data_IF_962184872928
#
_entry.id   IF_962184872928
#
_cell.length_a   1.000
_cell.length_b   1.000
_cell.length_c   1.000
_cell.angle_alpha   90.00
_cell.angle_beta   90.00
_cell.angle_gamma   90.00
#
_symmetry.space_group_name_H-M   'P 1'
#
loop_
_entity.id
_entity.type
_entity.pdbx_description
1 polymer ?
#
# COMPACT_ATOMS: atom_id res chain seq x y z
N UNK A 1 -2.22 -27.20 -24.43
CA UNK A 1 -3.68 -27.10 -23.54
C UNK A 1 -3.11 -26.98 -22.73
N UNK A 2 -2.58 -25.73 -22.03
CA UNK A 2 -2.08 -25.52 -20.35
C UNK A 2 -3.80 -26.39 -19.45
N UNK A 3 -3.29 -27.11 -18.38
CA UNK A 3 -4.23 -27.77 -17.58
C UNK A 3 -4.32 -26.27 -16.83
N UNK A 4 -5.03 -25.08 -16.73
CA UNK A 4 -5.35 -24.54 -15.16
C UNK A 4 -5.38 -25.70 -13.86
N UNK A 5 -4.51 -24.90 -13.11
CA UNK A 5 -4.60 -25.37 -11.93
C UNK A 5 -5.57 -25.73 -11.11
N UNK A 6 -5.84 -26.64 -10.56
CA UNK A 6 -6.73 -27.27 -9.83
C UNK A 6 -6.54 -25.98 -8.20
N UNK A 7 -8.22 -26.11 -7.83
CA UNK A 7 -8.16 -25.00 -6.31
C UNK A 7 -7.43 -25.23 -5.24
N UNK A 8 -7.13 -26.53 -5.13
CA UNK A 8 -5.57 -27.01 -4.20
C UNK A 8 -4.43 -27.02 -4.77
N UNK A 9 -4.25 -26.66 -6.14
CA UNK A 9 -2.73 -26.13 -6.19
C UNK A 9 -2.67 -24.36 -6.40
N UNK A 10 -3.76 -24.17 -5.97
CA UNK A 10 -3.23 -22.30 -6.19
C UNK A 10 -2.61 -22.23 -4.35
N UNK A 11 -1.24 -20.90 -4.68
CA UNK A 11 -0.79 -20.88 -3.07
C UNK A 11 -2.01 -20.07 -1.97
N UNK A 12 -1.95 -20.75 -1.06
CA UNK A 12 -2.96 -18.86 -0.45
C UNK A 12 -2.60 -17.80 -0.43
N UNK A 13 -3.31 -16.61 -0.76
CA UNK A 13 -2.75 -15.35 -0.53
C UNK A 13 -3.81 -14.77 0.64
N UNK A 14 -3.14 -14.35 1.20
CA UNK A 14 -3.92 -13.18 2.33
C UNK A 14 -3.67 -11.53 1.96
N UNK A 15 -5.06 -11.35 1.77
CA UNK A 15 -5.59 -9.89 1.38
C UNK A 15 -6.16 -9.33 2.54
N UNK A 16 -4.64 -8.45 3.21
CA UNK A 16 -4.87 -7.44 4.66
C UNK A 16 -5.49 -6.18 3.91
N UNK A 17 -6.11 -6.60 4.91
CA UNK A 17 -6.69 -4.26 4.32
C UNK A 17 -6.26 -3.47 5.74
N UNK A 18 -5.62 -2.51 5.70
CA UNK A 18 -5.03 -1.43 6.70
C UNK A 18 -6.14 -0.45 6.95
N UNK A 19 -6.56 -0.30 8.20
CA UNK A 19 -7.31 0.87 8.36
C UNK A 19 -7.50 1.54 9.52
N UNK A 20 -7.92 2.37 10.06
CA UNK A 20 -8.09 3.50 11.35
C UNK A 20 -8.93 4.58 11.25
N UNK A 21 -9.96 4.42 11.98
CA UNK A 21 -11.42 5.09 12.15
C UNK A 21 -11.73 5.69 10.84
N UNK A 22 -11.94 4.27 9.66
CA UNK A 22 -12.04 5.05 8.38
C UNK A 22 -13.00 4.11 7.96
N UNK A 23 -14.04 3.10 9.01
CA UNK A 23 -14.92 2.08 8.79
C UNK A 23 -16.08 2.53 7.39
N UNK A 24 -16.45 3.75 7.18
CA UNK A 24 -17.09 3.30 5.53
C UNK A 24 -16.11 3.14 4.62
N UNK A 25 -15.04 3.59 4.44
CA UNK A 25 -13.79 3.46 3.40
C UNK A 25 -13.42 1.67 3.24
N UNK A 26 -13.59 1.18 4.62
CA UNK A 26 -13.25 -0.39 4.80
C UNK A 26 -14.03 -0.91 4.30
N UNK A 27 -15.29 -0.52 4.64
CA UNK A 27 -16.73 -1.75 3.99
C UNK A 27 -16.69 -1.58 2.94
N UNK A 28 -16.80 -0.40 1.72
CA UNK A 28 -16.78 -0.25 0.64
C UNK A 28 -15.39 -1.26 -0.26
N UNK A 29 -14.09 -1.03 0.37
CA UNK A 29 -13.13 -1.87 -0.28
C UNK A 29 -12.81 -3.41 0.17
N UNK A 30 -13.27 -3.65 1.47
CA UNK A 30 -13.93 -5.31 1.37
C UNK A 30 -14.48 -5.62 0.51
N UNK A 31 -15.57 -5.34 0.37
CA UNK A 31 -16.87 -5.66 -0.46
C UNK A 31 -16.49 -5.71 -2.24
N UNK A 32 -16.16 -4.09 -2.66
CA UNK A 32 -15.38 -4.17 -3.59
C UNK A 32 -14.56 -5.69 -4.30
N UNK A 33 -13.86 -5.54 -3.29
CA UNK A 33 -12.41 -7.13 -3.03
C UNK A 33 -12.94 -8.14 -3.30
N UNK A 34 -14.35 -8.58 -2.43
CA UNK A 34 -14.92 -9.73 -2.57
C UNK A 34 -15.64 -9.86 -4.25
N UNK A 35 -15.85 -8.74 -4.42
CA UNK A 35 -16.76 -8.84 -5.60
C UNK A 35 -16.11 -9.12 -6.99
N UNK A 36 -14.94 -8.21 -7.03
CA UNK A 36 -13.59 -8.20 -8.36
C UNK A 36 -12.60 -8.76 -8.13
N UNK A 37 -12.82 -9.77 -6.72
CA UNK A 37 -11.45 -10.95 -7.08
C UNK A 37 -11.64 -12.28 -7.27
N UNK A 38 -11.60 -12.96 -8.36
CA UNK A 38 -11.61 -14.58 -8.69
C UNK A 38 -10.24 -15.20 -8.64
N UNK A 39 -10.35 -15.84 -6.99
CA UNK A 39 -9.48 -16.36 -6.41
C UNK A 39 -9.54 -17.46 -5.21
N UNK A 40 -9.47 -18.61 -5.71
CA UNK A 40 -9.99 -19.45 -5.25
C UNK A 40 -9.83 -20.14 -3.59
N UNK A 41 -8.01 -19.81 -2.94
CA UNK A 41 -7.19 -19.87 -1.98
C UNK A 41 -6.92 -18.71 -1.01
N UNK A 42 -7.82 -18.17 -0.46
CA UNK A 42 -7.57 -16.41 -0.10
C UNK A 42 -8.32 -16.78 1.56
N UNK A 43 -7.20 -16.04 2.41
CA UNK A 43 -7.65 -15.31 3.32
C UNK A 43 -7.80 -14.01 3.47
N UNK A 44 -8.85 -13.17 4.12
CA UNK A 44 -9.05 -11.66 4.50
C UNK A 44 -8.37 -11.82 5.92
N UNK A 45 -7.85 -10.64 5.97
CA UNK A 45 -7.16 -10.26 7.15
C UNK A 45 -7.47 -8.73 7.55
N UNK A 46 -7.91 -8.45 8.40
CA UNK A 46 -8.24 -6.62 8.83
C UNK A 46 -7.60 -6.79 9.62
N UNK A 47 -6.51 -5.10 9.71
CA UNK A 47 -6.17 -4.94 10.48
C UNK A 47 -6.17 -3.19 10.71
N UNK A 48 -6.64 -3.43 12.57
CA UNK A 48 -6.98 -1.70 12.71
C UNK A 48 -6.02 -1.14 13.66
N UNK A 49 -5.98 -0.12 13.76
CA UNK A 49 -5.19 0.49 14.13
C UNK A 49 -5.46 1.30 15.45
N UNK A 50 -6.57 -0.15 16.47
CA UNK A 50 -7.06 0.68 17.67
C UNK A 50 -7.89 1.60 17.07
N UNK A 51 -9.15 1.99 16.48
CA UNK A 51 -9.94 2.50 16.36
C UNK A 51 -11.43 2.28 17.70
N UNK A 52 -12.07 3.10 18.11
CA UNK A 52 -13.00 3.36 19.32
C UNK A 52 -13.56 1.73 18.99
N UNK A 53 -14.13 1.32 20.42
CA UNK A 53 -14.74 -0.38 20.62
C UNK A 53 -15.96 -0.13 19.51
N UNK A 54 -16.68 0.76 19.61
CA UNK A 54 -18.35 0.53 18.24
C UNK A 54 -17.87 0.65 17.09
N UNK A 55 -16.41 0.85 16.54
CA UNK A 55 -15.83 0.53 15.33
C UNK A 55 -15.50 -0.50 15.02
N UNK A 56 -14.74 -0.88 16.18
CA UNK A 56 -13.91 -1.93 15.93
C UNK A 56 -15.17 -3.27 16.15
N UNK A 57 -16.43 -2.88 16.85
CA UNK A 57 -17.12 -3.83 17.06
C UNK A 57 -18.27 -4.20 15.39
N UNK A 58 -18.05 -3.07 14.80
CA UNK A 58 -18.57 -3.63 13.16
C UNK A 58 -17.58 -3.66 12.60
N UNK A 59 -16.61 -3.39 12.75
CA UNK A 59 -15.36 -4.25 11.90
C UNK A 59 -15.27 -5.94 12.12
N UNK A 60 -15.56 -6.20 12.82
CA UNK A 60 -15.61 -7.62 13.12
C UNK A 60 -17.06 -8.40 12.72
N UNK A 61 -18.10 -7.59 12.21
CA UNK A 61 -19.49 -8.01 11.17
C UNK A 61 -19.03 -7.97 9.45
N UNK A 62 -17.68 -7.41 8.85
CA UNK A 62 -17.20 -7.42 7.44
C UNK A 62 -16.90 -8.56 7.62
N UNK A 63 -16.97 -9.52 6.11
CA UNK A 63 -16.42 -10.59 5.57
C UNK A 63 -15.17 -10.79 5.54
N UNK A 64 -14.21 -11.45 6.12
CA UNK A 64 -13.01 -11.30 6.63
C UNK A 64 -13.01 -12.58 7.14
N UNK A 65 -12.00 -13.45 7.45
CA UNK A 65 -11.65 -14.82 8.00
C UNK A 65 -10.69 -14.59 9.49
N UNK A 66 -9.63 -13.21 9.56
CA UNK A 66 -9.51 -12.47 10.61
C UNK A 66 -9.16 -11.36 10.86
N UNK A 67 -9.16 -10.75 12.28
CA UNK A 67 -9.16 -9.21 12.75
C UNK A 67 -7.67 -9.21 13.21
N UNK A 68 -6.92 -8.39 12.91
CA UNK A 68 -5.86 -7.66 13.78
C UNK A 68 -6.10 -7.34 14.53
N UNK A 69 -6.81 -6.72 15.31
CA UNK A 69 -7.54 -5.27 16.27
C UNK A 69 -6.54 -4.99 17.15
N UNK A 70 -5.57 -3.91 16.59
CA UNK A 70 -4.97 -3.32 18.17
C UNK A 70 -5.71 -2.59 19.05
N UNK A 71 -5.12 -2.82 20.58
CA UNK A 71 -6.22 -1.75 21.82
C UNK A 71 -5.86 -0.47 21.52
N UNK A 72 -5.28 0.10 20.69
CA UNK A 72 -4.84 1.46 20.61
C UNK A 72 -3.78 1.73 19.50
N UNK A 73 -3.97 2.87 19.30
CA UNK A 73 -3.37 4.23 17.85
C UNK A 73 -2.05 3.44 18.32
N UNK A 74 -1.24 3.19 17.67
CA UNK A 74 0.47 2.81 17.24
C UNK A 74 0.96 3.45 16.33
N UNK A 75 0.43 3.78 15.14
CA UNK A 75 0.93 4.03 13.87
C UNK A 75 0.94 3.06 12.80
N UNK A 76 1.11 3.43 11.34
CA UNK A 76 0.26 3.06 10.13
C UNK A 76 1.86 1.84 10.14
N UNK A 77 2.91 1.83 10.28
CA UNK A 77 3.78 0.97 10.77
C UNK A 77 3.94 -0.37 11.17
N UNK A 78 3.56 -0.08 12.43
CA UNK A 78 2.97 -1.02 13.68
C UNK A 78 1.68 -1.58 13.56
N UNK A 79 0.66 -1.21 13.00
CA UNK A 79 -0.78 -1.60 12.09
C UNK A 79 -0.14 -2.40 11.00
N UNK A 80 0.31 -2.03 10.09
CA UNK A 80 0.90 -3.25 8.83
C UNK A 80 1.84 -4.12 9.43
N UNK A 81 2.46 -4.30 10.71
CA UNK A 81 3.48 -5.01 11.73
C UNK A 81 2.46 -6.10 12.00
N UNK A 82 1.07 -5.85 12.65
CA UNK A 82 0.22 -6.58 13.35
C UNK A 82 -0.35 -7.44 12.03
N UNK A 83 -1.07 -7.02 11.06
CA UNK A 83 -1.59 -7.23 10.08
C UNK A 83 -1.04 -8.53 9.64
N UNK A 84 0.42 -8.11 8.93
CA UNK A 84 1.45 -9.35 7.88
C UNK A 84 1.85 -10.22 9.78
N UNK A 85 1.74 -10.28 10.62
CA UNK A 85 1.72 -11.47 11.40
C UNK A 85 0.56 -12.41 11.35
N UNK A 86 -0.70 -11.76 11.22
CA UNK A 86 -1.93 -12.45 11.20
C UNK A 86 -2.02 -13.00 10.12
N UNK A 87 -1.62 -12.81 8.88
CA UNK A 87 -1.37 -13.44 7.50
C UNK A 87 -0.58 -14.95 7.22
N UNK A 88 -1.47 -15.56 6.81
CA UNK A 88 -1.07 -17.15 6.88
C UNK A 88 -0.60 -17.59 4.87
N UNK A 89 -0.59 -16.63 4.56
CA UNK A 89 -0.69 -16.61 2.74
C UNK A 89 0.36 -16.47 2.32
N UNK A 90 1.37 -17.53 1.61
CA UNK A 90 2.46 -17.76 0.69
C UNK A 90 3.08 -16.02 0.54
N UNK A 91 1.67 -15.12 -0.02
CA UNK A 91 1.62 -13.99 -0.62
C UNK A 91 0.33 -13.10 0.49
N UNK A 92 0.99 -12.13 0.54
CA UNK A 92 -0.03 -11.03 1.38
C UNK A 92 -0.07 -9.70 -0.21
N UNK A 93 -1.68 -9.88 -0.35
CA UNK A 93 -1.98 -8.44 -1.20
C UNK A 93 -2.58 -7.17 -0.23
N UNK A 94 -1.55 -6.32 -0.35
CA UNK A 94 -1.53 -5.02 1.11
C UNK A 94 -2.47 -4.21 0.23
N UNK A 95 -3.34 -3.45 1.21
CA UNK A 95 -4.69 -2.84 0.30
C UNK A 95 -4.78 -1.75 1.73
N UNK A 96 -4.76 -0.52 1.68
CA UNK A 96 -5.43 0.45 2.78
C UNK A 96 -6.78 0.62 2.44
N UNK A 97 -7.87 1.04 3.44
CA UNK A 97 -9.26 0.85 3.38
C UNK A 97 -9.89 2.35 2.32
N UNK A 98 -9.59 2.77 2.16
CA UNK A 98 -9.51 3.93 0.73
C UNK A 98 -9.49 3.47 -0.73
N UNK A 99 -8.20 2.13 -1.11
CA UNK A 99 -9.28 1.65 -2.79
C UNK A 99 -9.88 0.53 -2.78
N UNK A 100 -10.53 0.72 -3.87
CA UNK A 100 -11.35 0.09 -4.47
C UNK A 100 -10.85 -0.86 -5.74
N UNK A 101 -11.30 -2.15 -5.11
CA UNK A 101 -10.92 -3.06 -6.45
C UNK A 101 -11.98 -3.01 -7.80
N UNK A 102 -11.41 -2.49 -8.66
CA UNK A 102 -12.05 -2.43 -10.11
C UNK A 102 -12.07 -3.36 -11.15
N UNK A 103 -10.86 -4.14 -11.02
CA UNK A 103 -10.08 -5.16 -11.80
C UNK A 103 -10.48 -6.12 -12.30
N UNK A 104 -10.59 -6.46 -13.54
CA UNK A 104 -10.62 -8.01 -14.13
C UNK A 104 -10.27 -8.57 -13.09
N UNK A 105 -11.37 -9.96 -13.07
CA UNK A 105 -11.69 -10.54 -12.18
C UNK A 105 -10.14 -11.41 -11.69
N UNK A 106 -9.67 -12.19 -12.80
CA UNK A 106 -8.36 -12.96 -12.64
C UNK A 106 -7.04 -12.31 -12.56
N UNK A 107 -6.91 -11.13 -11.96
CA UNK A 107 -5.64 -9.92 -11.77
C UNK A 107 -4.71 -10.58 -10.77
N UNK A 108 -5.45 -11.48 -9.67
CA UNK A 108 -4.65 -12.22 -8.54
C UNK A 108 -4.46 -13.19 -9.37
N UNK A 109 -5.10 -14.12 -10.20
CA UNK A 109 -4.08 -14.93 -10.27
C UNK A 109 -3.30 -15.41 -11.25
N UNK A 110 -3.11 -14.34 -12.50
CA UNK A 110 -2.24 -13.48 -13.43
C UNK A 110 -0.33 -13.53 -12.59
N UNK A 111 -1.06 -12.83 -11.77
CA UNK A 111 0.25 -12.21 -10.56
C UNK A 111 0.55 -13.24 -9.98
N UNK A 112 0.22 -13.90 -9.22
CA UNK A 112 0.64 -15.09 -8.69
C UNK A 112 1.47 -16.00 -9.62
N UNK A 113 1.11 -16.19 -10.80
CA UNK A 113 1.14 -17.02 -12.06
C UNK A 113 2.75 -16.38 -12.31
N UNK A 114 2.78 -15.22 -12.32
CA UNK A 114 4.41 -14.33 -12.69
C UNK A 114 4.98 -14.29 -11.54
N UNK A 115 4.48 -14.32 -10.23
CA UNK A 115 5.76 -14.75 -9.50
C UNK A 115 5.99 -16.13 -9.07
N UNK A 116 5.23 -17.19 -9.28
CA UNK A 116 5.69 -18.79 -9.16
C UNK A 116 6.69 -18.68 -10.52
N UNK A 117 7.05 -18.38 -11.33
CA UNK A 117 7.53 -18.34 -12.17
C UNK A 117 8.44 -17.46 -12.24
N UNK A 118 8.86 -16.66 -11.39
CA UNK A 118 9.81 -15.62 -11.37
C UNK A 118 10.20 -15.10 -9.96
N UNK A 119 10.84 -15.99 -9.23
CA UNK A 119 11.02 -16.00 -7.78
C UNK A 119 11.31 -15.18 -6.86
N UNK A 120 12.67 -14.38 -7.99
CA UNK A 120 12.95 -12.71 -7.75
C UNK A 120 12.14 -11.67 -7.64
N UNK A 121 11.05 -11.75 -8.07
CA UNK A 121 9.93 -10.73 -8.03
C UNK A 121 9.34 -10.94 -6.53
N UNK A 122 9.77 -9.78 -5.86
CA UNK A 122 8.67 -9.66 -4.70
C UNK A 122 7.52 -9.13 -4.16
N UNK A 123 7.62 -7.85 -5.45
CA UNK A 123 6.35 -6.96 -5.18
C UNK A 123 5.72 -6.91 -6.91
N UNK A 124 4.27 -7.26 -6.92
CA UNK A 124 3.89 -6.60 -7.83
C UNK A 124 3.09 -5.38 -7.43
N UNK A 125 2.87 -4.07 -8.13
CA UNK A 125 1.98 -3.03 -8.01
C UNK A 125 0.98 -2.99 -8.86
N UNK A 126 0.07 -2.62 -8.14
CA UNK A 126 -1.36 -2.82 -9.15
C UNK A 126 -2.19 -1.37 -9.17
N UNK A 127 -1.66 -0.35 -8.23
CA UNK A 127 -2.17 1.01 -8.39
C UNK A 127 -1.88 2.23 -8.96
N UNK A 128 -0.45 2.07 -9.55
CA UNK A 128 -0.02 2.93 -10.25
C UNK A 128 -0.43 3.37 -11.39
N UNK A 129 -0.87 4.75 -12.18
CA UNK A 129 -1.48 5.57 -13.48
C UNK A 129 -0.37 5.60 -14.13
N UNK A 130 0.86 5.53 -13.76
CA UNK A 130 1.81 6.56 -14.29
C UNK A 130 3.01 4.91 -14.61
N UNK A 131 3.55 4.93 -15.92
CA UNK A 131 4.59 4.21 -15.93
C UNK A 131 5.86 4.22 -16.19
N UNK A 132 6.63 3.48 -15.19
CA UNK A 132 8.25 4.25 -15.78
C UNK A 132 8.52 4.07 -17.24
N UNK A 133 9.55 4.69 -18.03
CA UNK A 133 9.21 5.20 -19.40
C UNK A 133 9.83 3.81 -19.88
N UNK A 134 11.17 3.31 -19.20
CA UNK A 134 11.41 2.17 -19.64
C UNK A 134 11.60 0.78 -18.90
N UNK A 135 10.36 0.07 -19.49
CA UNK A 135 9.55 -1.39 -19.03
C UNK A 135 10.52 -2.30 -19.72
N UNK A 136 11.68 -2.46 -19.40
CA UNK A 136 12.69 -3.43 -20.21
C UNK A 136 13.02 -4.85 -20.21
N UNK A 137 12.25 -5.38 -19.15
CA UNK A 137 12.06 -6.89 -19.06
C UNK A 137 10.67 -7.02 -18.50
N UNK A 138 10.18 -8.41 -19.88
CA UNK A 138 8.98 -8.78 -19.46
C UNK A 138 9.75 -10.22 -18.85
N UNK A 139 8.49 -10.66 -18.24
CA UNK A 139 8.12 -11.83 -17.14
C UNK A 139 7.25 -12.33 -17.67
N UNK A 140 7.45 -13.84 -17.18
CA UNK A 140 7.01 -15.37 -17.61
C UNK A 140 5.44 -15.38 -17.02
N UNK A 141 4.51 -16.18 -16.96
CA UNK A 141 3.45 -16.26 -16.25
C UNK A 141 2.38 -15.98 -16.20
N UNK A 142 2.05 -14.94 -16.96
CA UNK A 142 0.67 -14.10 -17.45
C UNK A 142 -0.01 -14.06 -18.50
N UNK A 143 -1.07 -14.25 -19.49
CA UNK A 143 -1.19 -13.67 -20.66
C UNK A 143 -1.34 -12.09 -20.80
N UNK A 144 -1.81 -11.78 -19.57
CA UNK A 144 -0.88 -10.28 -20.09
C UNK A 144 0.60 -9.55 -20.05
N UNK A 145 0.85 -8.82 -20.46
CA UNK A 145 2.32 -8.19 -20.17
C UNK A 145 2.63 -7.98 -18.79
N UNK A 146 3.79 -8.45 -18.60
CA UNK A 146 4.10 -8.01 -17.02
C UNK A 146 5.67 -7.61 -16.99
N UNK A 147 5.99 -6.93 -16.41
CA UNK A 147 7.59 -6.17 -16.79
C UNK A 147 8.03 -6.22 -15.31
N UNK A 148 9.54 -6.13 -14.86
CA UNK A 148 10.27 -5.49 -14.32
C UNK A 148 10.19 -4.21 -14.00
N UNK A 149 9.93 -3.25 -13.07
CA UNK A 149 10.17 -1.78 -12.73
C UNK A 149 11.56 -1.61 -12.76
N UNK A 150 12.13 -0.66 -13.60
CA UNK A 150 14.10 -0.57 -13.12
C UNK A 150 14.44 0.02 -11.73
N UNK A 151 15.70 -0.64 -11.44
CA UNK A 151 15.27 0.65 -10.26
C UNK A 151 16.60 1.79 -10.84
N UNK A 152 15.98 2.82 -10.03
CA UNK A 152 16.44 4.67 -10.35
C UNK A 152 17.92 4.18 -10.57
N UNK A 153 18.31 5.14 -11.40
CA UNK A 153 20.08 5.54 -11.28
C UNK A 153 19.19 6.42 -10.52
N UNK A 154 20.47 6.96 -9.18
CA UNK A 154 20.61 8.29 -8.20
C UNK A 154 19.95 9.44 -9.02
N UNK A 155 18.82 9.92 -8.33
CA UNK A 155 18.48 11.18 -8.48
C UNK A 155 17.02 11.48 -9.20
N UNK A 156 16.61 10.07 -9.56
CA UNK A 156 15.49 10.20 -10.85
C UNK A 156 14.06 9.84 -10.27
N UNK A 157 13.08 10.76 -10.54
CA UNK A 157 11.66 10.57 -9.62
C UNK A 157 11.12 9.23 -9.99
N UNK A 158 11.53 7.79 -10.25
CA UNK A 158 11.01 6.38 -10.44
C UNK A 158 11.48 5.70 -9.21
N UNK A 159 11.46 6.54 -8.13
CA UNK A 159 11.38 6.05 -7.06
C UNK A 159 10.10 5.59 -6.31
N UNK A 160 8.98 5.97 -7.07
CA UNK A 160 7.40 5.65 -6.27
C UNK A 160 6.83 4.07 -6.95
N UNK A 161 7.58 4.04 -7.93
CA UNK A 161 7.28 2.57 -8.88
C UNK A 161 8.07 1.10 -8.45
N UNK A 162 9.05 2.00 -7.46
CA UNK A 162 9.79 0.76 -6.71
C UNK A 162 8.72 -0.29 -5.68
N UNK A 163 8.15 1.15 -4.48
CA UNK A 163 7.46 0.74 -3.46
C UNK A 163 6.88 2.10 -2.88
N UNK A 164 5.41 1.91 -2.95
CA UNK A 164 4.55 2.68 -2.57
C UNK A 164 3.35 1.77 -1.19
N UNK A 165 3.07 2.32 -0.07
CA UNK A 165 1.84 1.79 0.73
C UNK A 165 0.59 1.29 -0.24
N UNK A 166 0.49 1.81 -1.86
CA UNK A 166 -0.82 1.55 -2.74
C UNK A 166 -0.63 0.10 -2.43
N UNK A 167 -1.79 -0.12 -2.98
CA UNK A 167 -2.08 -1.91 -3.02
C UNK A 167 -1.10 -2.16 -4.10
N UNK A 168 -0.63 -3.57 -3.52
CA UNK A 168 0.36 -4.59 -4.03
C UNK A 168 0.28 -5.61 -3.46
N UNK A 169 0.64 -7.02 -4.41
CA UNK A 169 1.21 -7.72 -3.65
C UNK A 169 2.58 -8.32 -3.93
N UNK A 170 3.08 -9.06 -2.78
CA UNK A 170 4.17 -9.25 -2.03
C UNK A 170 4.38 -10.82 -1.95
N UNK A 171 5.29 -10.94 -1.88
CA UNK A 171 6.03 -12.65 -1.18
C UNK A 171 6.58 -12.56 -0.07
N UNK A 172 6.52 -13.61 0.66
CA UNK A 172 7.09 -13.48 2.34
C UNK A 172 8.19 -13.22 2.29
N UNK A 173 8.93 -13.47 1.02
CA UNK A 173 10.81 -12.98 0.71
C UNK A 173 11.34 -11.72 1.21
N UNK A 174 10.19 -10.72 0.95
CA UNK A 174 10.31 -9.45 1.24
C UNK A 174 10.74 -9.44 2.72
N UNK A 175 10.10 -10.06 3.81
CA UNK A 175 9.87 -9.71 5.29
C UNK A 175 11.28 -10.10 5.61
N UNK A 176 11.75 -11.62 5.09
CA UNK A 176 13.30 -11.95 4.80
C UNK A 176 14.17 -11.53 4.89
N UNK A 177 14.46 -10.13 3.46
CA UNK A 177 15.08 -9.35 2.86
C UNK A 177 14.99 -7.97 3.35
N UNK A 178 14.10 -7.55 3.75
CA UNK A 178 13.94 -6.49 4.29
C UNK A 178 13.45 -6.48 5.20
N UNK A 179 13.21 -7.32 6.42
CA UNK A 179 11.97 -7.19 7.66
C UNK A 179 10.80 -6.11 7.35
N UNK A 180 10.84 -6.06 8.66
CA UNK A 180 9.00 -5.33 8.80
C UNK A 180 9.21 -3.87 8.64
N UNK A 181 8.07 -3.31 9.22
CA UNK A 181 8.27 -1.47 8.96
C UNK A 181 8.65 -1.38 10.51
N UNK A 182 9.37 0.25 10.34
CA UNK A 182 9.53 0.43 11.40
C UNK A 182 8.12 0.85 12.07
N UNK A 183 8.28 0.96 13.91
CA UNK A 183 6.83 1.33 14.41
C UNK A 183 7.30 2.23 14.59
N UNK A 184 6.89 3.49 13.98
CA UNK A 184 6.57 5.14 14.08
C UNK A 184 5.65 5.51 14.10
N UNK A 185 4.89 6.43 14.18
CA UNK A 185 4.02 7.14 14.61
C UNK A 185 3.78 7.92 13.18
N UNK A 186 4.69 8.48 12.78
CA UNK A 186 5.05 9.30 11.09
C UNK A 186 4.75 8.28 10.15
N UNK A 187 3.53 8.45 9.17
CA UNK A 187 3.47 7.36 8.13
C UNK A 187 4.28 7.80 7.31
N UNK A 188 5.01 9.24 7.08
CA UNK A 188 5.61 9.39 5.69
C UNK A 188 7.20 8.88 6.22
N UNK A 189 7.68 8.71 7.53
CA UNK A 189 8.65 8.06 7.74
C UNK A 189 8.39 6.54 7.67
N UNK A 190 7.74 6.21 7.97
CA UNK A 190 7.54 4.66 7.86
C UNK A 190 7.80 4.25 6.42
N UNK A 191 7.20 4.80 5.67
CA UNK A 191 6.99 4.45 4.22
C UNK A 191 8.31 4.90 3.24
N UNK A 192 9.30 5.92 3.88
CA UNK A 192 10.44 6.32 3.30
C UNK A 192 11.26 5.35 3.82
N UNK A 193 11.62 4.81 5.18
CA UNK A 193 12.18 3.78 5.70
C UNK A 193 12.20 2.59 4.85
N UNK A 194 10.99 1.94 4.44
CA UNK A 194 10.73 0.98 3.75
C UNK A 194 11.29 1.17 2.51
N UNK A 195 10.80 2.55 2.08
CA UNK A 195 11.16 2.05 0.20
C UNK A 195 13.00 2.82 0.13
N UNK A 196 13.92 3.10 1.29
CA UNK A 196 14.74 3.11 1.11
C UNK A 196 15.51 2.01 0.89
N UNK A 197 14.93 0.82 2.69
CA UNK A 197 15.38 -0.16 2.43
C UNK A 197 15.09 -1.41 1.02
N UNK A 198 13.84 -0.96 0.14
CA UNK A 198 13.63 -1.45 -0.92
C UNK A 198 14.32 -1.35 -1.37
N UNK A 199 14.74 0.01 -2.29
CA UNK A 199 15.87 0.74 -3.18
C UNK A 199 17.21 0.65 -3.03
N UNK A 200 17.61 -0.11 -1.76
CA UNK A 200 18.88 -0.60 -1.55
C UNK A 200 19.30 -2.38 -1.94
N UNK A 201 18.38 -3.03 -1.15
CA UNK A 201 18.72 -4.27 -1.61
C UNK A 201 18.23 -4.52 -2.84
N UNK A 202 19.37 -5.93 -3.11
CA UNK A 202 19.57 -6.94 -4.60
C UNK A 202 18.65 -7.87 -5.45
N UNK A 203 18.26 -8.65 -4.46
CA UNK A 203 17.65 -10.20 -4.16
C UNK A 203 16.61 -9.92 -4.79
N UNK A 204 15.33 -8.99 -4.65
CA UNK A 204 14.45 -9.08 -5.07
C UNK A 204 14.19 -7.99 -6.29
N UNK A 205 12.93 -7.89 -7.24
CA UNK A 205 12.67 -6.98 -7.44
C UNK A 205 11.01 -6.88 -7.59
N UNK A 206 10.71 -5.12 -7.93
CA UNK A 206 9.36 -4.91 -8.05
C UNK A 206 9.16 -5.27 -9.86
N UNK A 207 7.72 -5.86 -9.66
CA UNK A 207 6.74 -5.77 -11.45
C UNK A 207 5.44 -5.26 -11.18
N UNK A 208 5.01 -4.71 -12.59
CA UNK A 208 3.83 -3.61 -12.96
C UNK A 208 3.30 -4.83 -14.30
N UNK A 209 2.12 -4.52 -14.12
CA UNK A 209 1.03 -5.01 -15.15
C UNK A 209 1.17 -3.44 -15.79
N UNK A 210 1.55 -3.38 -17.15
CA UNK A 210 0.81 -2.18 -17.75
C UNK A 210 -0.70 -1.86 -18.48
N UNK A 211 -0.86 -2.82 -18.66
CA UNK A 211 -2.71 -3.15 -18.76
C UNK A 211 -3.95 -3.06 -17.78
N UNK A 212 -3.01 -3.22 -16.57
CA UNK A 212 -3.87 -3.10 -15.10
C UNK A 212 -3.64 -2.19 -14.59
N UNK A 213 -2.64 -0.98 -15.00
CA UNK A 213 -2.16 -0.19 -14.41
C UNK A 213 -3.68 0.92 -14.04
N UNK A 214 -3.99 1.27 -12.72
CA UNK A 214 -5.07 2.19 -12.44
C UNK A 214 -6.08 1.79 -13.10
N UNK A 215 -6.65 -0.14 -13.06
CA UNK A 215 -7.79 -0.67 -14.02
C UNK A 215 -7.89 -1.68 -12.36
N UNK A 216 -7.25 -2.14 -11.73
CA UNK A 216 -7.23 -2.95 -10.84
C UNK A 216 -7.95 -2.22 -9.47
N UNK A 217 -7.01 -0.98 -8.94
CA UNK A 217 -7.60 -0.47 -7.66
C UNK A 217 -7.65 1.12 -8.09
N UNK A 218 -8.55 1.75 -7.80
CA UNK A 218 -8.48 2.93 -7.98
C UNK A 218 -9.03 3.64 -6.43
N UNK A 219 -8.27 4.73 -5.91
CA UNK A 219 -8.17 5.64 -4.74
C UNK A 219 -9.57 6.68 -5.13
N UNK A 220 -10.79 6.75 -5.17
CA UNK A 220 -11.99 7.78 -5.17
C UNK A 220 -11.59 8.44 -4.14
N UNK A 221 -11.00 8.31 -2.55
CA UNK A 221 -10.48 9.60 -2.14
C UNK A 221 -9.66 10.64 -2.85
N UNK A 222 -10.25 11.84 -3.64
CA UNK A 222 -9.97 12.52 -3.97
C UNK A 222 -8.94 13.35 -2.83
N UNK A 223 -7.90 14.34 -3.07
CA UNK A 223 -7.61 15.36 -1.99
C UNK A 223 -8.15 15.97 -1.37
N UNK A 224 -9.50 16.40 -1.51
CA UNK A 224 -10.41 17.10 -1.17
C UNK A 224 -11.32 15.90 -0.15
N UNK A 225 -11.24 14.75 -0.10
CA UNK A 225 -11.48 13.92 1.35
C UNK A 225 -10.34 13.11 2.14
N UNK A 226 -9.34 13.84 2.04
CA UNK A 226 -7.95 13.41 2.43
C UNK A 226 -8.27 14.58 3.90
N UNK A 227 -8.05 13.83 4.99
CA UNK A 227 -7.39 15.09 5.93
C UNK A 227 -7.56 16.28 6.36
N UNK A 228 -8.34 17.39 6.88
CA UNK A 228 -8.18 18.79 6.51
C UNK A 228 -7.21 19.10 6.67
N UNK A 229 -6.09 18.37 7.40
CA UNK A 229 -4.50 18.87 7.78
C UNK A 229 -3.53 18.13 6.56
N UNK A 230 -3.75 17.29 5.68
CA UNK A 230 -3.23 16.55 4.68
C UNK A 230 -3.88 18.07 3.14
N UNK A 231 -4.82 18.75 3.49
CA UNK A 231 -5.29 19.36 2.57
C UNK A 231 -4.77 20.74 3.11
N UNK A 232 -4.06 21.68 4.28
CA UNK A 232 -3.86 22.24 5.03
C UNK A 232 -2.47 22.56 4.44
N UNK A 233 -1.65 21.21 4.62
CA UNK A 233 -0.39 21.19 4.48
C UNK A 233 -0.10 21.30 2.76
N UNK A 234 -0.92 20.57 2.17
CA UNK A 234 -0.62 21.52 0.42
C UNK A 234 -1.12 22.76 0.35
N UNK A 235 -1.94 23.04 0.60
CA UNK A 235 -2.02 24.78 0.45
C UNK A 235 -0.74 25.56 0.78
N UNK A 236 -0.20 25.34 2.17
CA UNK A 236 0.81 25.80 2.41
C UNK A 236 1.82 25.80 1.68
N UNK A 237 2.32 24.12 1.35
CA UNK A 237 2.95 23.65 0.51
C UNK A 237 2.83 24.44 -0.71
N UNK A 238 2.30 24.22 -1.57
CA UNK A 238 1.45 25.34 -2.59
C UNK A 238 2.07 26.72 -2.44
N UNK A 239 1.46 27.61 -1.62
CA UNK A 239 1.60 29.05 -1.54
C UNK A 239 3.32 29.53 -1.52
N UNK A 240 4.33 28.42 -0.86
CA UNK A 240 5.34 28.46 -0.50
C UNK A 240 6.38 28.00 -1.06
N UNK A 241 5.86 27.36 -2.54
CA UNK A 241 6.52 27.28 -4.00
C UNK A 241 7.32 28.03 -4.54
N UNK A 242 6.21 28.94 -4.70
CA UNK A 242 7.02 30.74 -5.52
C UNK A 242 8.43 30.96 -4.17
N UNK A 243 8.08 31.27 -3.45
CA UNK A 243 9.27 31.72 -2.21
C UNK A 243 10.42 30.70 -1.90
N UNK A 244 10.19 29.51 -2.06
CA UNK A 244 11.11 28.50 -2.02
C UNK A 244 12.17 28.22 -2.52
N UNK A 245 12.51 28.87 -3.81
CA UNK A 245 13.73 28.77 -4.12
C UNK A 245 15.06 30.28 -3.52
N UNK A 246 13.91 31.41 -2.80
CA UNK A 246 15.11 32.50 -2.50
C UNK A 246 15.00 31.87 -0.35
N UNK A 247 14.87 31.08 -0.27
CA UNK A 247 14.14 30.36 1.23
C UNK A 247 15.97 29.02 1.56
N UNK A 248 17.02 29.73 2.27
CA UNK A 248 18.34 28.89 2.40
C UNK A 248 17.65 27.45 2.92
N UNK A 249 18.85 26.13 2.53
CA UNK A 249 17.48 25.39 2.79
C UNK A 249 17.69 25.02 3.80
N UNK A 250 18.51 24.71 5.31
CA UNK A 250 18.46 24.87 6.49
C UNK A 250 17.32 25.48 6.72
N UNK A 251 16.42 26.77 6.60
CA UNK A 251 15.48 27.45 7.19
C UNK A 251 14.13 26.41 6.14
N UNK A 252 14.42 26.31 5.35
CA UNK A 252 13.47 25.64 4.79
C UNK A 252 12.44 24.44 6.16
N UNK A 253 13.59 23.51 6.76
CA UNK A 253 12.45 22.79 7.49
C UNK A 253 12.12 23.78 8.56
N UNK A 254 12.47 25.05 9.02
CA UNK A 254 12.20 25.60 10.33
C UNK A 254 11.08 26.15 10.21
N UNK A 255 10.77 26.44 9.40
CA UNK A 255 9.49 27.73 8.46
C UNK A 255 8.39 26.53 8.18
N UNK A 256 8.57 25.04 7.76
CA UNK A 256 7.52 23.97 8.05
C UNK A 256 7.40 23.55 9.10
N UNK A 257 8.46 23.56 9.62
CA UNK A 257 7.73 23.29 11.74
C UNK A 257 7.22 24.34 12.20
N UNK A 258 7.56 25.59 12.13
CA UNK A 258 6.88 26.69 12.60
C UNK A 258 5.45 26.41 12.04
N UNK A 259 5.20 26.51 10.81
CA UNK A 259 4.02 26.92 10.19
C UNK A 259 3.10 25.46 10.45
N UNK A 260 3.81 23.86 10.79
CA UNK A 260 2.70 22.95 10.85
C UNK A 260 2.44 22.46 12.58
N UNK A 261 3.75 22.94 13.47
CA UNK A 261 3.68 22.72 14.78
C UNK A 261 2.27 23.13 15.45
N UNK A 262 0.91 24.42 15.45
CA UNK A 262 0.46 24.70 15.33
C UNK A 262 -0.68 23.57 15.19
N UNK A 263 -0.77 23.13 13.84
CA UNK A 263 -1.16 22.26 13.46
C UNK A 263 -1.50 20.95 14.17
N UNK A 264 -0.57 20.52 14.64
CA UNK A 264 -0.31 19.19 15.52
C UNK A 264 -0.55 18.93 16.57
N UNK A 265 -0.20 20.69 17.07
CA UNK A 265 -1.03 20.71 18.69
C UNK A 265 -2.20 20.70 18.87
N UNK A 266 -2.86 21.04 17.93
CA UNK A 266 -4.98 21.15 17.53
C UNK A 266 -4.63 19.75 17.52
N UNK A 267 -4.55 19.30 16.54
CA UNK A 267 -4.49 17.60 16.21
C UNK A 267 -4.28 17.11 17.48
N UNK A 268 -3.62 17.16 18.51
CA UNK A 268 -3.20 16.05 19.94
C UNK A 268 -4.52 16.70 20.56
N UNK A 269 -4.96 17.70 20.68
CA UNK A 269 -5.78 18.21 21.83
C UNK A 269 -6.98 18.17 21.60
N UNK A 270 -7.69 17.15 20.27
CA UNK A 270 -8.40 16.93 19.58
C UNK A 270 -9.56 17.82 19.24
N UNK A 271 -9.00 19.14 18.85
CA UNK A 271 -9.44 20.18 18.79
C UNK A 271 -9.85 20.51 17.55
N UNK A 272 -9.19 19.45 16.36
CA UNK A 272 -9.60 19.47 14.95
C UNK A 272 -10.89 18.85 14.64
N UNK A 273 -12.08 18.79 14.77
CA UNK A 273 -13.04 18.07 13.90
C UNK A 273 -13.12 18.41 12.28
#
# INVERSE_FOLDING_TARGET
MSTQPTPSEWPLVSALFITYKRLHHLERSVHAFREHTDYPNLQVVIADDGSPAEIQAKIRTLPADTFALLPKNRGLGANNNNGLRHCSGKYVLMIQDDWICQGPPQYLRDAIAVMEQNPRVGIINFASTEHPPDLNQPLLGSPEPCYVTPKPLEGRATEQFLYSDQPHLRSRKVEEVIGYYIEDRDMERCEQDYSNRWKHQRELVTAVFPGYHGVVFLNPVGPEESFRITRLRYRVAAALQPVKAFIPKPLIGLARNCILWPIYLLERLGLTR
#
